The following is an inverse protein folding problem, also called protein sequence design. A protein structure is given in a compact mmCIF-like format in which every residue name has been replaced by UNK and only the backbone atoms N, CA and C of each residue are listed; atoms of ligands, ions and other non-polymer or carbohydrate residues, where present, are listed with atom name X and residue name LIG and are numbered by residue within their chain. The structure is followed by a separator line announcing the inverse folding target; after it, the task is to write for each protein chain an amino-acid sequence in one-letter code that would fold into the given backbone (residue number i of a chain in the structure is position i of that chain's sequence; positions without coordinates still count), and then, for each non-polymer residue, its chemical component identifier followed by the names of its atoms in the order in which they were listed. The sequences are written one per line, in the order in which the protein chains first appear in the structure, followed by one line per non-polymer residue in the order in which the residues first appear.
data_IF_433372266927
#
_entry.id   IF_433372266927
#
_cell.length_a   1.000
_cell.length_b   1.000
_cell.length_c   1.000
_cell.angle_alpha   90.00
_cell.angle_beta   90.00
_cell.angle_gamma   90.00
#
_symmetry.space_group_name_H-M   'P 1'
#
loop_
_entity.id
_entity.type
_entity.pdbx_description
1 polymer ?
#
# COMPACT_ATOMS: atom_id res chain seq x y z
N UNK A 1 24.80 26.41 10.80
CA UNK A 1 25.49 26.18 10.49
C UNK A 1 25.20 25.09 9.73
N UNK A 2 25.26 25.21 8.17
CA UNK A 2 25.37 24.75 6.97
C UNK A 2 26.49 24.64 5.34
N UNK A 3 27.30 23.46 6.27
CA UNK A 3 28.68 23.40 5.69
C UNK A 3 28.65 21.49 4.98
N UNK A 4 27.51 21.29 4.69
CA UNK A 4 27.17 19.98 3.97
C UNK A 4 27.14 20.13 2.21
N UNK A 5 27.49 21.59 2.04
CA UNK A 5 26.78 22.05 0.26
C UNK A 5 27.94 21.11 -0.17
N UNK A 6 28.20 19.87 -0.55
CA UNK A 6 28.60 19.29 -1.27
C UNK A 6 30.52 19.63 -2.23
N UNK A 7 31.23 19.55 -1.37
CA UNK A 7 32.28 19.72 -2.05
C UNK A 7 33.18 19.04 -3.01
N UNK A 8 32.44 17.40 -3.13
CA UNK A 8 32.67 16.15 -3.91
C UNK A 8 31.91 17.25 -5.55
N UNK A 9 30.72 17.74 -5.23
CA UNK A 9 30.25 17.94 -6.57
C UNK A 9 30.57 19.35 -7.37
N UNK A 10 31.38 20.26 -6.12
CA UNK A 10 32.09 21.43 -7.12
C UNK A 10 33.55 21.17 -7.41
N UNK A 11 34.23 19.77 -6.92
CA UNK A 11 35.57 19.56 -7.30
C UNK A 11 35.27 18.47 -8.27
N UNK A 12 34.48 18.02 -8.85
CA UNK A 12 34.15 17.19 -10.34
C UNK A 12 33.89 18.41 -10.91
N UNK A 13 33.13 18.87 -11.06
CA UNK A 13 32.78 20.51 -11.61
C UNK A 13 33.51 21.38 -12.09
N UNK A 14 35.10 21.45 -11.37
CA UNK A 14 36.32 22.02 -11.33
C UNK A 14 37.00 21.58 -12.29
N UNK A 15 36.79 19.86 -12.51
CA UNK A 15 37.43 19.10 -13.30
C UNK A 15 37.52 18.92 -14.88
N UNK A 16 36.33 19.83 -15.02
CA UNK A 16 35.73 19.50 -16.20
C UNK A 16 35.10 18.34 -16.64
N UNK A 17 35.14 17.14 -15.24
CA UNK A 17 34.14 15.82 -15.12
C UNK A 17 32.63 16.53 -15.55
N UNK A 18 32.16 15.44 -16.59
CA UNK A 18 30.84 15.44 -16.52
C UNK A 18 29.92 15.20 -15.38
N UNK A 19 29.26 15.88 -14.34
CA UNK A 19 29.22 15.47 -12.70
C UNK A 19 28.26 14.61 -12.97
N UNK A 20 28.27 13.36 -13.32
CA UNK A 20 27.45 11.77 -13.22
C UNK A 20 26.33 12.55 -12.47
N UNK A 21 25.08 12.61 -12.92
CA UNK A 21 24.09 13.09 -12.15
C UNK A 21 23.47 12.07 -10.93
N UNK A 22 24.55 10.96 -11.12
CA UNK A 22 24.20 9.36 -10.24
C UNK A 22 24.68 9.76 -8.41
N UNK A 23 24.55 11.17 -7.63
CA UNK A 23 24.85 11.74 -6.31
C UNK A 23 23.35 12.50 -6.49
N UNK A 24 22.32 11.24 -6.70
CA UNK A 24 21.04 11.81 -6.28
C UNK A 24 20.77 12.16 -5.02
N UNK A 25 20.97 13.30 -4.72
CA UNK A 25 20.20 13.24 -2.71
C UNK A 25 18.67 12.42 -3.37
N UNK A 26 18.47 10.80 -3.40
CA UNK A 26 17.44 10.33 -2.87
C UNK A 26 16.48 11.31 -2.06
N UNK A 27 16.70 11.64 -1.01
CA UNK A 27 16.03 12.12 -0.27
C UNK A 27 15.31 13.18 -0.68
N UNK A 28 15.99 14.43 -0.88
CA UNK A 28 15.75 15.67 -1.77
C UNK A 28 14.81 15.65 -2.70
N UNK A 29 15.16 14.25 -3.04
CA UNK A 29 14.39 14.56 -4.86
C UNK A 29 13.00 13.98 -4.24
N UNK A 30 12.75 13.23 -3.44
CA UNK A 30 11.58 12.58 -3.22
C UNK A 30 10.71 14.02 -1.65
N UNK A 31 11.81 14.95 -1.38
CA UNK A 31 11.34 15.95 -0.64
C UNK A 31 10.84 17.39 -1.60
N UNK A 32 11.55 17.25 -2.75
CA UNK A 32 10.96 18.15 -4.21
C UNK A 32 9.69 17.64 -4.38
N UNK A 33 9.31 16.21 -5.07
CA UNK A 33 8.45 16.04 -5.40
C UNK A 33 7.27 16.42 -4.51
N UNK A 34 6.85 15.40 -3.38
CA UNK A 34 6.41 16.16 -2.24
C UNK A 34 5.87 17.20 -1.68
N UNK A 35 6.93 18.09 -2.02
CA UNK A 35 6.36 19.94 -1.92
C UNK A 35 5.98 20.43 -2.67
N UNK A 36 5.70 19.65 -4.18
CA UNK A 36 5.04 20.38 -5.21
C UNK A 36 3.08 20.70 -4.65
N UNK A 37 3.12 21.88 -5.25
CA UNK A 37 1.29 21.73 -5.22
C UNK A 37 0.36 20.96 -5.55
N UNK A 38 0.81 20.06 -6.55
CA UNK A 38 0.17 19.11 -6.81
C UNK A 38 1.33 17.55 -7.21
N UNK A 39 1.54 17.05 -6.05
CA UNK A 39 2.57 15.57 -6.70
C UNK A 39 1.82 14.81 -8.07
N UNK A 40 3.32 14.89 -9.00
CA UNK A 40 3.40 14.55 -10.12
C UNK A 40 3.41 12.74 -9.88
N UNK A 41 2.30 11.91 -9.25
CA UNK A 41 2.32 10.44 -9.21
C UNK A 41 2.77 9.47 -9.94
N UNK A 42 3.02 9.91 -11.37
CA UNK A 42 3.45 9.03 -11.94
C UNK A 42 5.23 9.04 -12.22
N UNK A 43 5.60 10.23 -11.85
CA UNK A 43 7.12 10.77 -11.71
C UNK A 43 7.70 10.23 -10.43
N UNK A 44 6.96 10.39 -9.22
CA UNK A 44 7.11 10.01 -8.34
C UNK A 44 7.22 8.30 -8.07
N UNK A 45 6.09 7.45 -8.88
CA UNK A 45 6.07 6.21 -9.20
C UNK A 45 7.41 5.48 -9.69
N UNK A 46 8.07 6.53 -11.06
CA UNK A 46 9.04 6.25 -11.50
C UNK A 46 10.30 6.37 -10.62
N UNK A 47 10.59 7.51 -10.10
CA UNK A 47 11.91 7.23 -8.90
C UNK A 47 11.66 6.25 -7.90
N UNK A 48 10.38 6.16 -7.61
CA UNK A 48 10.53 5.14 -6.12
C UNK A 48 10.94 3.46 -7.20
N UNK A 49 10.69 3.06 -8.10
CA UNK A 49 11.13 2.25 -8.87
C UNK A 49 12.75 2.22 -9.34
N UNK A 50 12.92 3.14 -9.80
CA UNK A 50 14.69 3.73 -10.13
C UNK A 50 15.74 3.43 -8.94
N UNK A 51 15.01 4.18 -7.97
CA UNK A 51 15.86 4.43 -6.48
C UNK A 51 15.65 3.71 -5.13
N UNK A 52 14.46 2.88 -5.44
CA UNK A 52 13.60 2.56 -4.06
C UNK A 52 13.24 3.78 -3.32
N UNK A 53 12.45 3.36 -2.05
CA UNK A 53 11.60 4.42 -1.61
C UNK A 53 12.64 4.39 -0.15
N UNK A 54 13.23 6.24 -0.20
CA UNK A 54 13.68 6.47 1.50
C UNK A 54 12.42 6.44 2.26
N UNK A 55 13.30 5.71 3.86
CA UNK A 55 12.67 5.51 4.63
C UNK A 55 11.74 6.56 5.37
N UNK A 56 12.09 7.68 5.66
CA UNK A 56 11.46 9.08 5.51
C UNK A 56 10.24 9.18 4.76
N UNK A 57 10.04 8.83 3.96
CA UNK A 57 9.31 9.21 3.41
C UNK A 57 7.89 7.98 2.71
N UNK A 58 8.46 6.68 3.10
CA UNK A 58 7.89 5.82 2.90
C UNK A 58 6.69 6.14 3.37
N UNK A 59 5.53 6.01 4.05
CA UNK A 59 4.55 6.06 4.76
C UNK A 59 3.83 6.50 3.91
N UNK A 60 3.84 7.90 3.43
CA UNK A 60 3.35 9.02 3.14
C UNK A 60 3.45 8.65 1.25
N UNK A 61 4.41 8.10 0.87
CA UNK A 61 4.46 7.72 -0.28
C UNK A 61 3.38 5.89 -0.71
N UNK A 62 3.51 5.58 0.35
CA UNK A 62 2.37 4.22 0.47
C UNK A 62 1.21 4.65 0.37
N UNK A 63 0.93 5.60 0.90
CA UNK A 63 -0.41 6.48 1.22
C UNK A 63 -1.16 6.62 -0.13
N UNK A 64 0.48 7.56 -1.26
CA UNK A 64 -0.49 8.14 -2.49
C UNK A 64 -0.41 7.65 -3.40
N UNK A 65 0.41 6.50 -3.26
CA UNK A 65 0.68 5.26 -4.59
C UNK A 65 -0.36 4.24 -4.35
N UNK A 66 -1.25 4.17 -3.17
CA UNK A 66 -2.29 2.78 -3.15
C UNK A 66 -3.36 3.85 -3.47
N UNK A 67 -3.47 4.96 -3.48
CA UNK A 67 -4.65 6.02 -3.57
C UNK A 67 -5.50 6.46 -2.32
N UNK A 68 -4.87 6.16 -1.49
CA UNK A 68 -5.11 6.44 -0.01
C UNK A 68 -5.15 8.28 0.13
N UNK A 69 -4.00 8.60 -0.12
CA UNK A 69 -4.09 9.94 -0.20
C UNK A 69 -4.22 10.55 -1.33
N UNK A 70 -5.09 12.11 -1.95
CA UNK A 70 -5.14 12.92 -2.65
C UNK A 70 -3.59 13.29 -3.05
N UNK A 71 -3.21 13.22 -5.05
CA UNK A 71 -1.97 13.93 -5.01
C UNK A 71 -2.23 15.89 -4.63
N UNK A 72 -2.75 16.30 -3.98
CA UNK A 72 -3.09 17.90 -3.53
C UNK A 72 -2.48 17.45 -2.33
N UNK A 73 -1.00 18.20 -1.45
CA UNK A 73 -1.04 18.10 0.02
C UNK A 73 -1.47 18.65 1.03
N UNK A 74 -1.93 19.56 0.60
CA UNK A 74 -3.11 20.73 0.94
C UNK A 74 -4.36 20.27 1.41
N UNK A 75 -4.52 19.27 0.69
CA UNK A 75 -5.86 17.90 1.34
C UNK A 75 -5.46 16.82 2.37
N UNK A 76 -4.38 16.56 2.24
CA UNK A 76 -3.79 15.26 3.14
C UNK A 76 -4.32 15.50 4.31
N UNK A 77 -4.36 16.42 5.42
CA UNK A 77 -4.92 16.38 6.83
C UNK A 77 -6.67 16.39 6.59
N UNK A 78 -7.22 16.69 5.77
CA UNK A 78 -8.60 16.75 5.81
C UNK A 78 -9.17 14.95 5.16
N UNK A 79 -8.06 14.56 3.81
CA UNK A 79 -8.18 12.90 3.80
C UNK A 79 -8.13 12.32 4.46
N UNK A 80 -6.81 12.19 5.71
CA UNK A 80 -6.97 11.36 6.66
C UNK A 80 -7.64 11.57 7.85
N UNK A 81 -8.65 12.72 8.20
CA UNK A 81 -9.45 12.92 9.08
C UNK A 81 -10.63 11.97 8.39
N UNK A 82 -10.87 12.63 7.56
CA UNK A 82 -12.12 11.37 6.63
C UNK A 82 -12.26 10.14 6.64
N UNK A 83 -10.98 9.77 6.20
CA UNK A 83 -10.51 8.19 6.31
C UNK A 83 -10.67 7.98 7.93
N UNK A 84 -10.09 7.96 8.37
CA UNK A 84 -10.12 7.76 10.12
C UNK A 84 -12.06 7.99 10.62
N UNK A 85 -12.67 8.72 10.26
CA UNK A 85 -14.06 8.95 10.52
C UNK A 85 -14.73 7.61 10.03
N UNK A 86 -14.36 7.35 8.27
CA UNK A 86 -14.60 6.05 7.98
C UNK A 86 -14.31 4.41 8.62
N UNK A 87 -13.17 4.86 9.10
CA UNK A 87 -12.75 3.40 9.63
C UNK A 87 -13.36 3.20 10.79
N UNK A 88 -13.72 4.42 11.27
CA UNK A 88 -14.58 4.08 12.80
C UNK A 88 -15.49 3.37 13.00
N UNK A 89 -16.83 3.93 11.75
CA UNK A 89 -17.97 3.65 10.73
C UNK A 89 -17.51 2.06 10.77
N UNK A 90 -16.68 1.73 9.68
CA UNK A 90 -16.51 0.18 9.49
C UNK A 90 -16.33 -0.58 10.99
N UNK A 91 -14.70 -0.47 11.76
CA UNK A 91 -15.15 -1.23 13.22
C UNK A 91 -16.33 -1.04 13.72
N UNK A 92 -17.32 0.10 13.63
CA UNK A 92 -18.45 0.10 14.18
C UNK A 92 -19.16 -1.36 13.68
N UNK A 93 -19.40 -0.93 12.59
CA UNK A 93 -20.57 -2.05 11.76
C UNK A 93 -19.49 -3.50 11.77
N UNK A 94 -18.62 -3.60 12.07
CA UNK A 94 -18.01 -5.03 11.99
C UNK A 94 -18.33 -5.37 13.25
N UNK A 95 -18.37 -4.79 14.60
CA UNK A 95 -18.78 -5.17 15.51
C UNK A 95 -20.26 -5.68 16.19
N UNK A 96 -21.12 -4.95 15.66
CA UNK A 96 -22.27 -5.21 15.42
C UNK A 96 -23.06 -6.58 14.91
N UNK A 97 -22.09 -6.89 13.34
CA UNK A 97 -21.79 -7.84 12.30
C UNK A 97 -21.76 -8.76 13.70
N UNK A 98 -20.48 -9.27 14.43
CA UNK A 98 -20.32 -10.09 15.05
C UNK A 98 -20.93 -10.19 16.11
N UNK A 99 -21.32 -9.53 17.02
CA UNK A 99 -22.16 -9.83 17.74
C UNK A 99 -23.92 -10.42 17.46
N UNK A 100 -24.02 -10.06 16.16
CA UNK A 100 -25.15 -10.61 15.56
C UNK A 100 -25.47 -12.02 15.18
N UNK A 101 -23.81 -12.73 14.55
CA UNK A 101 -23.44 -13.69 14.05
C UNK A 101 -23.54 -14.71 15.30
N UNK A 102 -22.82 -14.19 16.91
CA UNK A 102 -23.06 -14.98 18.08
C UNK A 102 -24.17 -15.37 18.64
N UNK A 103 -25.17 -14.26 18.23
CA UNK A 103 -26.64 -14.26 18.89
C UNK A 103 -27.41 -15.55 17.81
N UNK A 104 -26.87 -15.58 16.87
CA UNK A 104 -27.88 -16.46 16.08
C UNK A 104 -27.20 -17.80 15.89
N UNK A 105 -26.13 -18.53 16.53
CA UNK A 105 -25.87 -19.94 17.02
C UNK A 105 -25.74 -20.67 15.95
N UNK A 106 -24.79 -20.03 14.99
CA UNK A 106 -23.99 -20.57 13.76
C UNK A 106 -23.15 -21.03 14.60
N UNK A 107 -22.73 -22.63 14.65
CA UNK A 107 -21.87 -22.86 15.88
C UNK A 107 -20.58 -23.30 14.46
N UNK A 108 -20.01 -22.68 13.62
CA UNK A 108 -18.86 -22.28 12.96
C UNK A 108 -18.26 -21.27 13.69
N UNK A 109 -17.07 -22.03 14.26
CA UNK A 109 -15.86 -21.63 15.54
C UNK A 109 -15.45 -20.33 15.23
N UNK A 110 -16.18 -19.42 14.91
CA UNK A 110 -15.97 -18.09 14.32
C UNK A 110 -15.01 -17.77 15.60
N UNK A 111 -13.76 -16.99 15.42
CA UNK A 111 -12.73 -16.34 16.36
C UNK A 111 -13.80 -15.03 16.70
N UNK A 112 -13.54 -14.55 18.11
CA UNK A 112 -14.09 -13.33 18.08
C UNK A 112 -12.87 -12.17 18.26
N UNK A 113 -13.31 -11.34 17.89
CA UNK A 113 -12.14 -9.67 17.68
C UNK A 113 -12.86 -8.61 18.13
N UNK A 114 -12.26 -8.35 19.25
CA UNK A 114 -12.61 -6.51 19.66
C UNK A 114 -11.68 -6.06 19.17
N UNK A 115 -12.28 -5.55 18.06
CA UNK A 115 -12.41 -3.90 16.96
C UNK A 115 -12.21 -2.79 18.00
N UNK A 116 -12.49 -2.91 19.02
CA UNK A 116 -12.65 -1.69 19.89
C UNK A 116 -11.28 -1.12 20.39
N UNK A 117 -10.59 -2.08 20.50
CA UNK A 117 -8.87 -1.92 20.39
C UNK A 117 -8.22 -1.38 19.46
N UNK A 118 -8.95 -1.01 18.08
CA UNK A 118 -8.37 -0.41 17.31
C UNK A 118 -8.84 1.15 17.21
N UNK A 119 -9.80 1.72 18.10
CA UNK A 119 -9.70 2.92 18.08
C UNK A 119 -9.64 3.46 19.53
N UNK A 120 -8.72 2.91 20.35
CA UNK A 120 -8.14 3.40 21.34
C UNK A 120 -7.11 4.78 21.30
N UNK A 121 -6.97 5.73 21.31
CA UNK A 121 -6.79 7.00 20.98
C UNK A 121 -5.29 7.41 21.33
N UNK A 122 -4.54 7.30 20.38
CA UNK A 122 -2.86 8.05 20.47
C UNK A 122 -2.38 8.96 21.48
N UNK A 123 -3.16 9.50 22.26
CA UNK A 123 -2.68 10.37 23.21
C UNK A 123 -1.85 9.69 24.39
N UNK A 124 -1.59 8.19 24.24
CA UNK A 124 -0.12 6.96 24.93
C UNK A 124 0.90 7.44 23.95
N UNK A 125 0.69 7.76 22.66
CA UNK A 125 1.30 7.26 21.85
C UNK A 125 2.84 8.27 21.58
N UNK A 126 2.46 9.84 21.85
CA UNK A 126 3.42 10.60 22.31
C UNK A 126 4.78 10.16 22.84
N UNK A 127 4.82 10.02 23.83
CA UNK A 127 5.59 9.46 24.66
C UNK A 127 6.79 8.27 24.37
N UNK A 128 6.30 7.55 23.41
CA UNK A 128 7.24 6.23 23.14
C UNK A 128 8.05 6.59 21.95
N UNK A 129 8.68 7.45 21.79
CA UNK A 129 9.79 7.49 20.70
C UNK A 129 10.68 6.39 20.54
N UNK A 130 11.00 5.20 21.13
CA UNK A 130 11.26 4.04 21.65
C UNK A 130 11.15 2.61 20.33
N UNK A 131 11.16 2.26 19.38
CA UNK A 131 11.02 1.11 18.96
C UNK A 131 9.72 0.50 18.26
N UNK A 132 8.83 0.84 17.50
CA UNK A 132 7.95 -0.02 17.66
C UNK A 132 8.03 -1.63 17.61
N UNK A 133 7.19 -2.31 18.34
CA UNK A 133 7.48 -3.40 18.29
C UNK A 133 7.05 -4.07 17.38
N UNK A 134 7.35 -5.19 16.75
CA UNK A 134 6.62 -5.75 15.50
C UNK A 134 5.03 -6.13 15.76
N UNK A 135 4.44 -6.27 14.74
CA UNK A 135 2.70 -6.26 14.92
C UNK A 135 3.06 -7.70 15.12
N UNK A 136 2.20 -7.57 16.37
CA UNK A 136 1.81 -8.89 16.92
C UNK A 136 0.88 -9.78 15.40
N UNK A 137 0.94 -11.38 15.95
CA UNK A 137 0.38 -11.77 15.15
C UNK A 137 -1.36 -11.65 15.28
N UNK A 138 -1.86 -11.37 16.14
CA UNK A 138 -2.75 -11.04 16.23
C UNK A 138 -3.51 -9.70 15.45
N UNK A 139 -2.55 -8.94 15.86
CA UNK A 139 -2.72 -7.48 15.12
C UNK A 139 -3.14 -7.74 13.88
N UNK A 140 -2.31 -8.74 12.89
CA UNK A 140 -2.27 -8.85 11.76
C UNK A 140 -3.60 -9.99 11.21
N UNK A 141 -4.17 -11.04 12.35
CA UNK A 141 -5.20 -11.09 11.57
C UNK A 141 -6.71 -10.59 12.50
N UNK A 142 -6.59 -9.71 13.13
CA UNK A 142 -7.73 -8.81 13.31
C UNK A 142 -7.89 -7.66 11.90
N UNK A 143 -6.89 -7.13 11.20
CA UNK A 143 -6.67 -5.99 10.03
C UNK A 143 -7.20 -7.59 9.07
N UNK A 144 -6.55 -8.30 8.70
CA UNK A 144 -6.93 -9.09 7.59
C UNK A 144 -8.87 -9.58 7.78
N UNK A 145 -9.22 -10.09 9.09
CA UNK A 145 -10.40 -10.19 9.64
C UNK A 145 -11.57 -9.07 9.21
N UNK A 146 -10.88 -7.60 9.66
CA UNK A 146 -11.74 -6.77 9.46
C UNK A 146 -11.70 -6.24 7.75
N UNK A 147 -11.05 -5.97 7.58
CA UNK A 147 -10.84 -6.14 5.48
C UNK A 147 -12.04 -7.38 4.96
N UNK A 148 -11.80 -8.30 5.82
CA UNK A 148 -12.84 -9.52 4.76
C UNK A 148 -14.37 -9.59 5.42
N UNK A 149 -14.93 -8.99 6.39
CA UNK A 149 -15.77 -8.38 7.03
C UNK A 149 -16.30 -7.49 6.42
N UNK A 150 -15.39 -5.92 6.19
CA UNK A 150 -15.70 -5.07 5.56
C UNK A 150 -16.20 -5.19 3.96
N UNK A 151 -15.39 -6.25 2.89
CA UNK A 151 -15.71 -6.32 2.03
C UNK A 151 -17.16 -7.22 1.38
N UNK A 152 -17.22 -8.10 2.21
CA UNK A 152 -18.11 -9.20 2.20
C UNK A 152 -19.64 -8.71 2.44
N UNK A 153 -19.41 -7.79 3.82
CA UNK A 153 -20.83 -7.66 4.04
C UNK A 153 -20.81 -6.33 4.31
N UNK A 154 -19.99 -5.37 3.82
CA UNK A 154 -20.45 -3.79 3.67
C UNK A 154 -19.92 -3.32 2.62
N UNK A 155 -18.83 -3.83 1.93
CA UNK A 155 -18.65 -2.91 0.73
C UNK A 155 -19.44 -3.67 -0.37
N UNK A 156 -19.29 -4.51 -0.68
CA UNK A 156 -19.20 -5.47 -1.85
C UNK A 156 -20.14 -6.65 -1.82
N UNK A 157 -21.32 -6.52 -1.42
CA UNK A 157 -22.23 -7.29 -0.92
C UNK A 157 -23.02 -8.14 -2.23
N UNK A 158 -22.49 -9.95 -1.96
CA UNK A 158 -22.41 -10.67 -3.03
C UNK A 158 -21.10 -10.68 -4.48
N UNK A 159 -19.98 -10.26 -4.36
CA UNK A 159 -19.74 -9.99 -5.43
C UNK A 159 -18.22 -11.19 -4.93
N UNK A 160 -17.81 -11.70 -6.17
CA UNK A 160 -16.09 -12.37 -5.97
C UNK A 160 -15.88 -11.94 -5.22
N UNK A 161 -15.07 -12.87 -4.53
CA UNK A 161 -13.67 -12.62 -3.74
C UNK A 161 -12.94 -11.76 -4.73
N UNK A 162 -11.75 -11.10 -4.03
CA UNK A 162 -11.28 -10.71 -5.11
C UNK A 162 -9.67 -12.11 -4.96
N UNK A 163 -9.05 -11.82 -6.35
CA UNK A 163 -7.59 -13.18 -6.28
C UNK A 163 -7.14 -13.48 -4.91
N UNK A 164 -6.84 -13.84 -4.44
CA UNK A 164 -6.43 -14.34 -3.24
C UNK A 164 -6.79 -13.97 -1.78
N UNK A 165 -7.68 -13.39 -1.89
CA UNK A 165 -8.74 -13.65 -0.06
C UNK A 165 -9.31 -14.71 -0.06
N UNK A 166 -9.07 -15.79 -0.30
CA UNK A 166 -8.96 -16.90 0.09
C UNK A 166 -8.11 -17.51 0.53
N UNK A 167 -6.64 -17.00 0.47
CA UNK A 167 -5.35 -17.79 0.80
C UNK A 167 -4.93 -16.98 1.71
N UNK A 168 -4.83 -17.48 3.13
CA UNK A 168 -4.79 -16.70 4.50
C UNK A 168 -2.66 -16.53 4.66
N UNK A 169 -2.08 -16.94 3.86
CA UNK A 169 -0.77 -16.83 3.80
C UNK A 169 -0.67 -15.58 3.11
N UNK A 170 -1.03 -15.38 1.68
CA UNK A 170 -1.00 -14.10 0.91
C UNK A 170 -1.74 -12.84 1.75
N UNK A 171 -2.79 -12.76 2.66
CA UNK A 171 -3.38 -12.16 3.24
C UNK A 171 -2.40 -11.78 4.50
N UNK A 172 -1.83 -12.73 5.00
CA UNK A 172 -1.02 -12.12 6.07
C UNK A 172 0.28 -11.38 5.82
N UNK A 173 0.73 -12.39 5.04
CA UNK A 173 2.14 -11.38 4.30
C UNK A 173 1.91 -10.19 3.98
N UNK A 174 1.23 -9.65 3.17
CA UNK A 174 0.21 -8.11 3.09
C UNK A 174 -0.07 -7.31 4.22
N UNK A 175 -0.65 -8.06 5.16
CA UNK A 175 -1.20 -7.01 6.08
C UNK A 175 -0.03 -6.80 6.91
N UNK A 176 1.46 -8.10 7.09
CA UNK A 176 2.65 -7.72 8.05
C UNK A 176 3.33 -6.30 7.47
N UNK A 177 3.50 -6.34 5.85
CA UNK A 177 4.28 -5.45 5.28
C UNK A 177 3.76 -4.08 5.56
N UNK A 178 2.02 -3.90 5.50
CA UNK A 178 1.72 -2.41 5.62
C UNK A 178 1.93 -2.57 7.11
N UNK A 179 1.36 -3.21 8.08
CA UNK A 179 1.38 -2.70 9.57
C UNK A 179 3.44 -2.28 9.66
N UNK A 180 4.75 -2.67 9.18
CA UNK A 180 5.83 -2.18 9.15
C UNK A 180 6.15 -0.81 8.40
N UNK A 181 4.99 -0.32 7.74
CA UNK A 181 5.32 1.01 6.97
C UNK A 181 4.47 2.14 7.27
N UNK A 182 2.79 1.59 7.93
CA UNK A 182 2.09 2.80 8.63
C UNK A 182 1.97 2.23 10.03
N UNK A 183 1.83 3.43 10.75
CA UNK A 183 1.57 3.18 12.00
C UNK A 183 0.13 3.45 12.05
N UNK A 184 -0.54 4.18 12.04
CA UNK A 184 -2.21 4.28 12.35
C UNK A 184 -3.08 3.24 11.78
N UNK A 185 -3.45 2.71 12.36
CA UNK A 185 -4.60 1.31 12.33
C UNK A 185 -5.61 1.81 10.67
N UNK A 186 -6.29 3.59 11.09
CA UNK A 186 -7.11 4.14 9.72
C UNK A 186 -6.17 3.50 8.79
N UNK A 187 -5.17 4.28 8.53
CA UNK A 187 -3.98 4.24 7.48
C UNK A 187 -3.51 2.76 7.18
N UNK A 188 -3.49 1.41 7.96
CA UNK A 188 -3.08 0.43 7.46
C UNK A 188 -4.25 -0.40 6.77
N UNK A 189 -4.92 0.08 7.52
CA UNK A 189 -6.59 -0.46 6.82
C UNK A 189 -7.06 0.01 5.56
N UNK A 190 -6.88 0.98 5.14
CA UNK A 190 -7.13 1.62 3.81
C UNK A 190 -6.46 1.19 2.96
N UNK A 191 -5.06 1.28 3.34
CA UNK A 191 -3.41 1.03 2.88
C UNK A 191 -3.56 -0.55 2.35
N UNK A 192 -4.38 -1.35 3.21
CA UNK A 192 -3.78 -3.09 2.97
C UNK A 192 -5.38 -3.08 2.20
N UNK A 193 -6.59 -2.50 2.11
CA UNK A 193 -7.73 -2.81 1.44
C UNK A 193 -7.60 -2.47 -0.40
N UNK A 194 -6.58 -0.94 -0.30
CA UNK A 194 -6.24 -0.89 -2.23
C UNK A 194 -5.17 -1.94 -2.29
N UNK A 195 -4.25 -2.18 -1.62
CA UNK A 195 -3.57 -3.05 -2.37
C UNK A 195 -3.84 -4.40 -2.61
N UNK A 196 -5.17 -5.02 -1.60
CA UNK A 196 -5.76 -6.05 -2.31
C UNK A 196 -6.44 -6.37 -3.89
N UNK A 197 -7.00 -4.81 -3.94
CA UNK A 197 -7.81 -4.72 -5.30
C UNK A 197 -6.86 -4.37 -6.08
N UNK A 198 -5.32 -3.64 -6.03
CA UNK A 198 -4.43 -3.74 -6.59
C UNK A 198 -3.90 -5.23 -7.65
N UNK A 199 -3.50 -5.97 -6.31
CA UNK A 199 -2.90 -7.01 -6.89
C UNK A 199 -4.07 -7.93 -7.21
N UNK A 200 -5.21 -7.95 -7.15
CA UNK A 200 -6.46 -8.56 -7.66
C UNK A 200 -6.51 -7.89 -9.34
N UNK A 201 -6.23 -6.91 -9.39
CA UNK A 201 -6.23 -6.15 -10.74
C UNK A 201 -4.68 -6.43 -11.73
N UNK A 202 -4.07 -6.72 -11.04
CA UNK A 202 -2.78 -6.15 -11.65
C UNK A 202 -1.43 -6.93 -11.36
N UNK A 203 -1.34 -7.69 -10.40
CA UNK A 203 -0.44 -9.14 -10.03
C UNK A 203 -0.15 -10.01 -11.23
N UNK A 204 -1.02 -10.43 -11.77
CA UNK A 204 -0.85 -11.70 -13.15
C UNK A 204 -0.60 -11.22 -14.01
N UNK A 205 -0.36 -9.35 -14.42
CA UNK A 205 0.44 -8.69 -15.48
C UNK A 205 1.66 -8.18 -15.36
N UNK A 206 2.10 -8.39 -14.18
CA UNK A 206 4.26 -8.14 -13.88
C UNK A 206 4.79 -9.53 -14.77
N UNK A 207 5.84 -8.55 -15.07
CA UNK A 207 6.98 -9.41 -16.20
C UNK A 207 8.19 -9.00 -15.20
N UNK A 208 8.12 -10.49 -14.88
CA UNK A 208 7.93 -11.98 -14.64
C UNK A 208 6.75 -12.28 -13.96
N UNK A 209 6.18 -12.70 -14.20
CA UNK A 209 4.91 -13.17 -13.72
C UNK A 209 5.07 -13.60 -12.10
N UNK A 210 4.43 -12.52 -11.32
CA UNK A 210 4.29 -12.80 -10.09
C UNK A 210 2.75 -13.90 -9.57
N UNK A 211 3.25 -14.83 -8.12
CA UNK A 211 2.50 -15.65 -7.74
C UNK A 211 2.61 -14.95 -6.75
N UNK A 212 0.88 -15.98 -5.72
CA UNK A 212 1.09 -15.20 -4.44
C UNK A 212 1.91 -15.86 -3.12
N UNK A 213 2.05 -17.16 -3.38
CA UNK A 213 3.52 -17.54 -2.57
C UNK A 213 4.88 -16.97 -2.47
N UNK A 214 4.75 -15.95 -3.52
CA UNK A 214 6.43 -15.02 -3.52
C UNK A 214 5.81 -13.85 -2.20
N UNK A 215 5.10 -13.44 -2.30
CA UNK A 215 4.44 -12.49 -1.25
C UNK A 215 4.32 -13.35 0.29
N UNK A 216 4.16 -14.62 0.92
CA UNK A 216 3.95 -14.95 2.06
C UNK A 216 4.66 -14.58 3.00
N UNK A 217 5.90 -14.32 2.85
CA UNK A 217 7.31 -13.96 3.44
C UNK A 217 7.90 -13.03 2.76
N UNK A 218 7.68 -12.35 1.87
CA UNK A 218 8.09 -11.31 1.60
C UNK A 218 8.82 -10.07 1.76
N UNK A 219 10.30 -9.95 2.04
CA UNK A 219 10.90 -9.05 2.62
C UNK A 219 10.13 -7.50 2.12
N UNK A 220 10.40 -6.36 3.12
CA UNK A 220 9.33 -5.28 3.06
C UNK A 220 10.39 -4.83 1.52
N UNK A 221 11.14 -4.85 1.06
CA UNK A 221 11.92 -4.29 -0.03
C UNK A 221 11.34 -4.66 -1.74
N UNK A 222 11.45 -6.51 -1.08
CA UNK A 222 10.73 -7.36 -2.48
C UNK A 222 9.15 -6.88 -2.50
N UNK A 223 8.55 -6.96 -1.24
CA UNK A 223 7.49 -6.64 -1.48
C UNK A 223 7.19 -5.19 -1.93
N UNK A 224 7.85 -4.40 -1.65
CA UNK A 224 7.52 -2.89 -2.11
C UNK A 224 7.95 -3.14 -3.61
N UNK A 225 8.85 -3.39 -4.35
CA UNK A 225 9.10 -3.94 -6.00
C UNK A 225 8.09 -4.54 -6.20
N UNK A 226 7.74 -5.39 -5.81
CA UNK A 226 6.34 -6.26 -6.37
C UNK A 226 5.06 -4.82 -6.53
N UNK A 227 4.80 -4.42 -5.43
CA UNK A 227 3.94 -3.54 -5.30
C UNK A 227 4.40 -1.99 -6.35
N UNK A 228 5.19 -1.55 -6.36
CA UNK A 228 5.40 -0.40 -8.04
C UNK A 228 5.11 -0.98 -8.75
N UNK A 229 5.91 -2.48 -8.92
CA UNK A 229 5.76 -3.14 -10.64
C UNK A 229 4.44 -2.81 -11.03
N UNK A 230 3.75 -3.59 -10.26
CA UNK A 230 1.62 -3.63 -10.56
C UNK A 230 1.43 -2.79 -10.54
N UNK A 231 1.69 -1.21 -9.81
CA UNK A 231 1.27 -0.22 -10.04
C UNK A 231 1.59 0.58 -11.60
N UNK A 232 3.03 0.29 -11.86
CA UNK A 232 3.47 0.59 -13.13
C UNK A 232 2.80 0.07 -14.08
N UNK A 233 2.53 -1.37 -14.03
CA UNK A 233 1.43 -1.80 -15.00
C UNK A 233 0.14 -1.16 -15.42
N UNK A 234 -0.27 -1.31 -14.00
CA UNK A 234 -1.62 -0.76 -14.46
C UNK A 234 -2.03 0.52 -14.69
N UNK A 235 -0.77 1.66 -14.39
CA UNK A 235 -0.59 2.68 -15.19
C UNK A 235 -0.64 2.75 -16.54
N UNK A 236 0.63 2.02 -17.24
CA UNK A 236 0.36 2.14 -18.88
C UNK A 236 -0.88 1.34 -19.42
N UNK A 237 -1.21 0.47 -18.79
CA UNK A 237 -2.36 -0.28 -19.58
C UNK A 237 -3.66 0.90 -19.40
N UNK A 238 -3.74 1.91 -18.47
CA UNK A 238 -4.49 3.05 -18.12
C UNK A 238 -4.69 4.21 -19.45
N UNK A 239 -3.18 4.77 -19.96
CA UNK A 239 -3.00 5.70 -20.32
C UNK A 239 -2.73 5.10 -22.03
N UNK A 240 -2.99 3.97 -22.02
CA UNK A 240 -3.30 3.49 -23.67
C UNK A 240 -1.42 3.40 -24.15
N UNK A 241 0.00 3.50 -23.02
CA UNK A 241 1.12 3.49 -23.35
C UNK A 241 1.93 2.44 -23.66
N UNK A 242 1.13 1.36 -23.81
CA UNK A 242 1.41 -0.33 -23.27
C UNK A 242 2.37 -0.36 -25.01
N UNK A 243 3.47 -1.28 -25.08
CA UNK A 243 3.96 -1.35 -26.18
C UNK A 243 3.16 -2.17 -26.75
N UNK A 244 2.32 -1.85 -28.01
CA UNK A 244 1.59 -2.60 -28.81
C UNK A 244 2.38 -4.09 -29.59
N UNK A 245 2.96 -4.63 -28.83
CA UNK A 245 3.94 -5.74 -29.25
C UNK A 245 2.74 -6.91 -29.32
N UNK A 246 2.47 -7.34 -30.68
CA UNK A 246 1.88 -7.96 -31.54
C UNK A 246 1.75 -9.31 -31.24
N UNK A 247 1.37 -10.35 -31.27
CA UNK A 247 1.09 -12.00 -31.08
C UNK A 247 0.44 -12.19 -30.12
N UNK A 248 -0.31 -12.88 -29.69
CA UNK A 248 -1.91 -13.72 -30.53
C UNK A 248 -3.05 -12.94 -30.79
N UNK A 249 -3.78 -12.65 -32.21
CA UNK A 249 -4.84 -12.82 -32.94
C UNK A 249 -4.96 -13.69 -33.86
N UNK A 250 -4.67 -15.07 -33.14
CA UNK A 250 -5.23 -16.42 -33.96
C UNK A 250 -5.86 -17.13 -33.51
N UNK A 251 -7.00 -17.38 -33.33
CA UNK A 251 -8.32 -17.81 -34.44
C UNK A 251 -9.01 -19.04 -33.63
N UNK A 252 -9.96 -17.90 -34.04
CA UNK A 252 -11.57 -18.48 -33.11
C UNK A 252 -12.55 -18.32 -34.48
N UNK A 253 -12.34 -18.59 -35.71
CA UNK A 253 -12.92 -19.18 -36.64
C UNK A 253 -13.39 -20.50 -36.58
N UNK A 254 -14.99 -20.82 -36.92
CA UNK A 254 -15.78 -21.49 -36.86
C UNK A 254 -15.93 -23.13 -35.75
N UNK A 255 -16.32 -23.63 -35.72
CA UNK A 255 -17.37 -24.46 -35.99
C UNK A 255 -18.99 -24.58 -35.57
N UNK A 256 -19.76 -24.62 -36.02
CA UNK A 256 -21.04 -25.22 -35.62
C UNK A 256 -21.48 -26.53 -35.19
#
# INVERSE_FOLDING_TARGET
MALSRNFRTTYYKTLGVPVVQHIVDVEASFAALLGERAVNVPQLLKLALELGIAPPYRARIWLLLAGVLPPYPALWGFALKERRAMFEDVVGAAQVLQAKDVLEGDESAGVYYDFSELLEEEEEAETKTGTASPPSLEDLRRLVHLHRTYWWEIAACNAPLLCGMDDPNFLLGVARVVCEVLTHEAERFWCYTRLMELFHDGLELVDPVVTLDTLYNAQLTEFESVFLRTLDVKRRRLTGDGPISSLHAEEYGRRR
#
